data_IF_507577256763
#
_entry.id   IF_507577256763
#
_cell.length_a   1.000
_cell.length_b   1.000
_cell.length_c   1.000
_cell.angle_alpha   90.00
_cell.angle_beta   90.00
_cell.angle_gamma   90.00
#
_symmetry.space_group_name_H-M   'P 1'
#
loop_
_entity.id
_entity.type
_entity.pdbx_description
1 polymer ?
#
# COMPACT_ATOMS: atom_id res chain seq x y z
N UNK A 1 -46.56 -22.94 68.41
CA UNK A 1 -45.39 -22.74 68.76
C UNK A 1 -44.23 -22.39 68.24
N UNK A 2 -43.46 -21.22 68.00
CA UNK A 2 -42.27 -20.99 68.94
C UNK A 2 -41.37 -21.43 68.32
N UNK A 3 -40.41 -20.14 67.39
CA UNK A 3 -38.70 -20.41 67.53
C UNK A 3 -38.42 -20.64 65.98
N UNK A 4 -37.71 -20.48 65.18
CA UNK A 4 -36.54 -20.11 65.67
C UNK A 4 -35.97 -19.15 64.28
N UNK A 5 -35.18 -17.76 64.71
CA UNK A 5 -34.24 -16.74 64.51
C UNK A 5 -33.10 -17.94 63.85
N UNK A 6 -32.88 -17.83 62.49
CA UNK A 6 -31.29 -18.12 61.93
C UNK A 6 -31.07 -16.89 61.02
N UNK A 7 -30.71 -15.99 61.55
CA UNK A 7 -29.14 -14.88 60.53
C UNK A 7 -27.98 -15.78 60.27
N UNK A 8 -27.95 -16.17 59.21
CA UNK A 8 -26.40 -16.60 58.27
C UNK A 8 -26.10 -15.08 57.23
N UNK A 9 -25.36 -14.38 57.80
CA UNK A 9 -24.50 -13.54 56.85
C UNK A 9 -23.45 -14.47 56.22
N UNK A 10 -23.02 -14.42 54.82
CA UNK A 10 -22.18 -14.40 54.67
C UNK A 10 -21.60 -14.12 52.77
N UNK A 11 -20.76 -13.28 53.17
CA UNK A 11 -19.98 -12.95 51.62
C UNK A 11 -20.77 -12.33 50.13
N UNK A 12 -20.55 -11.05 50.73
CA UNK A 12 -21.09 -10.37 49.19
C UNK A 12 -19.48 -10.77 47.66
N UNK A 13 -19.55 -11.48 46.63
CA UNK A 13 -18.51 -12.17 45.66
C UNK A 13 -18.84 -10.65 44.78
N UNK A 14 -19.51 -9.41 44.28
CA UNK A 14 -19.33 -8.72 43.39
C UNK A 14 -17.75 -8.30 42.71
N UNK A 15 -18.20 -9.76 41.65
CA UNK A 15 -16.56 -9.57 40.91
C UNK A 15 -17.47 -8.76 39.45
N UNK A 16 -17.09 -7.00 39.76
CA UNK A 16 -17.54 -6.81 38.39
C UNK A 16 -16.66 -6.29 37.17
N UNK A 17 -17.50 -6.36 36.08
CA UNK A 17 -16.55 -6.62 34.93
C UNK A 17 -15.81 -5.34 34.92
N UNK A 18 -14.24 -5.37 34.74
CA UNK A 18 -13.49 -4.58 34.51
C UNK A 18 -13.72 -4.11 33.04
N UNK A 19 -13.96 -3.28 32.30
CA UNK A 19 -14.69 -2.93 30.97
C UNK A 19 -13.05 -1.76 31.10
N UNK A 20 -11.94 -2.81 30.22
CA UNK A 20 -11.39 -1.77 29.49
C UNK A 20 -10.92 -1.60 28.36
N UNK A 21 -11.22 -0.06 28.40
CA UNK A 21 -11.86 0.68 27.06
C UNK A 21 -10.44 0.36 26.43
N UNK A 22 -10.43 -0.29 25.03
CA UNK A 22 -9.43 -0.38 24.24
C UNK A 22 -9.22 1.63 23.19
N UNK A 23 -8.40 2.09 24.21
CA UNK A 23 -7.93 3.14 22.79
C UNK A 23 -7.38 2.58 21.80
N UNK A 24 -7.87 3.30 20.53
CA UNK A 24 -7.15 2.98 19.33
C UNK A 24 -6.68 4.82 19.31
N UNK A 25 -4.87 4.92 19.50
CA UNK A 25 -4.19 6.26 19.01
C UNK A 25 -4.22 6.55 17.41
N UNK A 26 -4.87 7.05 16.60
CA UNK A 26 -4.93 7.64 15.51
C UNK A 26 -3.31 8.43 14.93
N UNK A 27 -2.71 7.99 14.80
CA UNK A 27 -1.12 8.76 14.06
C UNK A 27 -1.95 9.15 12.34
N UNK A 28 -2.11 10.78 12.61
CA UNK A 28 -2.22 11.00 11.10
C UNK A 28 -0.82 11.25 10.67
N UNK A 29 -0.24 10.73 9.13
CA UNK A 29 0.57 10.58 8.68
C UNK A 29 0.72 12.39 8.12
N UNK A 30 1.90 12.60 8.53
CA UNK A 30 2.11 14.15 7.87
C UNK A 30 1.76 13.83 6.32
N UNK A 31 0.57 14.45 5.75
CA UNK A 31 0.24 14.49 4.26
C UNK A 31 1.79 15.74 3.90
N UNK A 32 2.46 14.86 2.99
CA UNK A 32 3.30 15.45 1.99
C UNK A 32 2.51 16.40 1.28
N UNK A 33 2.95 17.62 1.56
CA UNK A 33 2.36 18.53 0.75
C UNK A 33 2.44 17.94 -0.70
N UNK A 34 1.15 17.58 -0.88
CA UNK A 34 1.18 17.86 -3.09
C UNK A 34 1.15 19.15 -3.30
N UNK A 35 2.04 19.50 -3.36
CA UNK A 35 2.64 20.41 -4.05
C UNK A 35 1.59 20.69 -5.14
N UNK A 36 0.96 21.49 -5.57
CA UNK A 36 -0.37 21.36 -7.07
C UNK A 36 0.80 21.12 -8.05
N UNK A 37 0.77 19.70 -8.01
CA UNK A 37 1.95 19.05 -9.42
C UNK A 37 0.71 19.44 -10.63
N UNK A 38 0.94 20.47 -11.05
CA UNK A 38 0.27 20.90 -12.31
C UNK A 38 0.02 19.22 -12.92
N UNK A 39 -1.00 19.15 -13.30
CA UNK A 39 -1.85 17.75 -14.05
C UNK A 39 -0.77 17.17 -15.10
N UNK A 40 0.12 16.77 -14.57
CA UNK A 40 1.18 15.96 -16.02
C UNK A 40 0.06 14.85 -16.57
N UNK A 41 -0.72 14.81 -17.48
CA UNK A 41 -0.86 13.47 -17.93
C UNK A 41 -0.28 13.06 -19.32
N UNK A 42 0.91 12.07 -18.72
CA UNK A 42 1.64 11.00 -19.61
C UNK A 42 0.67 10.01 -20.00
N UNK A 43 1.02 9.47 -21.17
CA UNK A 43 0.35 8.15 -21.60
C UNK A 43 1.28 7.00 -21.19
N UNK A 44 1.04 6.32 -20.10
CA UNK A 44 1.84 4.89 -19.36
C UNK A 44 1.59 3.73 -20.24
N UNK A 45 2.73 2.42 -20.56
CA UNK A 45 1.75 1.38 -20.71
C UNK A 45 1.09 0.63 -19.56
N UNK A 46 0.53 0.12 -19.97
CA UNK A 46 -0.65 -0.43 -19.84
C UNK A 46 0.03 -2.13 -18.99
N UNK A 47 -0.78 -2.38 -17.64
CA UNK A 47 -0.35 -3.78 -17.18
C UNK A 47 -0.76 -4.87 -18.32
N UNK A 48 0.24 -5.91 -18.65
CA UNK A 48 0.36 -6.94 -18.99
C UNK A 48 0.78 -6.77 -20.59
N UNK A 49 1.09 -5.02 -20.88
CA UNK A 49 1.21 -5.28 -22.03
C UNK A 49 2.93 -5.77 -22.13
N UNK A 50 2.96 -6.31 -23.41
CA UNK A 50 4.63 -6.83 -24.13
C UNK A 50 5.47 -6.23 -24.40
N UNK A 51 6.56 -6.61 -24.37
CA UNK A 51 8.06 -5.48 -24.47
C UNK A 51 7.60 -5.16 -26.12
N UNK A 52 7.40 -6.12 -27.07
CA UNK A 52 7.35 -5.39 -27.94
C UNK A 52 5.99 -4.26 -28.30
N UNK A 53 4.88 -4.88 -27.94
CA UNK A 53 4.15 -3.77 -27.86
C UNK A 53 4.09 -2.30 -27.67
N UNK A 54 5.44 -2.29 -26.20
CA UNK A 54 5.76 -0.96 -25.48
C UNK A 54 6.33 -0.48 -26.33
N UNK A 55 7.33 -1.04 -26.96
CA UNK A 55 8.49 -0.88 -27.83
C UNK A 55 7.77 -0.12 -29.22
N UNK A 56 6.38 -0.92 -29.95
CA UNK A 56 5.32 -0.48 -30.66
C UNK A 56 4.94 0.76 -30.71
N UNK A 57 4.38 1.10 -29.20
CA UNK A 57 3.56 2.45 -29.16
C UNK A 57 4.50 3.36 -28.96
N UNK A 58 5.38 3.32 -27.65
CA UNK A 58 6.51 4.42 -27.24
C UNK A 58 7.67 4.54 -28.03
N UNK A 59 7.74 3.38 -28.88
CA UNK A 59 9.29 3.53 -29.64
C UNK A 59 9.82 2.73 -28.45
N UNK A 60 11.35 2.92 -28.79
CA UNK A 60 12.39 1.82 -28.82
C UNK A 60 12.73 2.83 -27.13
N UNK A 61 12.99 2.33 -26.00
CA UNK A 61 13.63 3.46 -24.89
C UNK A 61 15.32 4.24 -24.95
N UNK A 62 15.51 4.68 -24.02
CA UNK A 62 16.88 5.52 -24.39
C UNK A 62 17.62 4.47 -23.57
N UNK A 63 16.98 3.67 -22.63
CA UNK A 63 18.15 2.83 -21.82
C UNK A 63 17.50 1.64 -21.50
N UNK A 64 17.99 -0.06 -21.54
CA UNK A 64 17.54 -0.85 -20.67
C UNK A 64 18.14 -1.56 -20.00
N UNK A 65 17.64 -1.82 -19.00
CA UNK A 65 19.04 -2.05 -17.31
C UNK A 65 18.07 -4.18 -17.96
N UNK A 66 19.44 -4.44 -17.36
CA UNK A 66 19.49 -5.75 -17.63
C UNK A 66 18.03 -6.69 -16.23
N UNK A 67 18.11 -6.96 -16.20
CA UNK A 67 17.16 -8.66 -15.36
C UNK A 67 18.03 -8.62 -14.56
N UNK A 68 17.19 -8.58 -13.32
CA UNK A 68 17.72 -8.51 -12.12
C UNK A 68 16.61 -9.69 -11.01
N UNK A 69 16.92 -10.48 -10.39
CA UNK A 69 15.77 -11.25 -9.05
C UNK A 69 15.34 -12.63 -10.13
N UNK A 70 14.66 -13.25 -9.24
CA UNK A 70 13.46 -14.66 -9.82
C UNK A 70 12.35 -13.89 -9.08
N UNK A 71 11.23 -13.89 -9.62
CA UNK A 71 11.12 -13.88 -10.83
C UNK A 71 12.16 -12.80 -12.05
N UNK A 72 12.36 -12.61 -13.04
CA UNK A 72 13.17 -11.52 -13.61
C UNK A 72 12.36 -10.49 -13.90
N UNK A 73 12.92 -9.21 -13.37
CA UNK A 73 12.62 -8.25 -13.51
C UNK A 73 13.34 -6.98 -14.27
N UNK A 74 12.83 -7.02 -15.62
CA UNK A 74 13.88 -6.15 -16.40
C UNK A 74 13.09 -4.51 -15.92
N UNK A 75 13.94 -3.57 -16.66
CA UNK A 75 13.26 -2.07 -16.34
C UNK A 75 14.21 -1.59 -17.36
N UNK A 76 13.23 -0.89 -18.77
CA UNK A 76 13.53 0.21 -19.29
C UNK A 76 13.36 1.83 -19.12
N UNK A 77 13.65 2.77 -19.16
CA UNK A 77 14.15 3.98 -19.35
C UNK A 77 13.50 4.94 -20.64
N UNK A 78 12.72 5.27 -20.40
CA UNK A 78 12.26 6.37 -21.38
C UNK A 78 12.57 7.87 -20.85
N UNK A 79 12.01 8.50 -21.57
CA UNK A 79 12.65 10.06 -21.05
C UNK A 79 11.37 10.67 -20.08
N UNK A 80 9.99 10.06 -20.12
CA UNK A 80 8.81 10.74 -18.96
C UNK A 80 8.58 9.78 -18.20
N UNK A 81 9.28 8.73 -18.63
CA UNK A 81 8.77 7.27 -17.47
C UNK A 81 9.79 6.28 -17.70
N UNK A 82 9.49 5.31 -16.63
CA UNK A 82 10.04 4.17 -16.76
C UNK A 82 9.42 3.33 -16.42
N UNK A 83 9.30 1.87 -17.18
CA UNK A 83 8.70 0.53 -17.43
C UNK A 83 9.42 -0.83 -16.76
N UNK A 84 8.43 -1.48 -16.06
CA UNK A 84 9.07 -2.25 -15.28
C UNK A 84 8.48 -3.57 -15.96
N UNK A 85 9.07 -4.62 -16.99
CA UNK A 85 8.56 -6.05 -17.23
C UNK A 85 8.96 -7.51 -15.84
N UNK A 86 8.20 -8.13 -15.86
CA UNK A 86 8.63 -9.39 -15.09
C UNK A 86 8.53 -10.48 -16.71
N UNK A 87 9.92 -10.91 -17.08
CA UNK A 87 9.77 -11.43 -18.07
C UNK A 87 9.31 -10.84 -19.18
N UNK A 88 8.46 -10.48 -19.97
CA UNK A 88 8.31 -9.79 -21.44
C UNK A 88 6.78 -9.12 -20.90
N UNK A 89 6.34 -9.19 -19.90
CA UNK A 89 5.31 -8.60 -19.61
C UNK A 89 5.11 -7.55 -18.59
N UNK A 90 4.28 -6.27 -19.22
CA UNK A 90 4.63 -4.58 -18.25
C UNK A 90 3.93 -5.46 -16.63
N UNK A 91 4.53 -5.13 -15.78
CA UNK A 91 3.79 -4.92 -14.52
C UNK A 91 4.06 -3.81 -14.57
N UNK A 92 4.57 -2.94 -14.19
CA UNK A 92 4.29 -1.43 -13.23
C UNK A 92 4.84 -0.87 -14.35
N UNK A 93 4.34 0.65 -14.88
CA UNK A 93 5.02 2.06 -15.08
C UNK A 93 4.90 3.33 -14.30
N UNK A 94 5.99 4.10 -14.33
CA UNK A 94 6.20 4.99 -13.15
C UNK A 94 6.21 6.43 -13.82
N UNK A 95 5.72 7.50 -14.05
CA UNK A 95 6.02 8.71 -14.52
C UNK A 95 7.69 9.45 -14.03
N UNK A 96 8.43 9.74 -14.75
CA UNK A 96 9.54 10.76 -13.89
C UNK A 96 9.02 11.70 -13.92
N UNK A 97 8.86 12.49 -12.56
CA UNK A 97 8.43 14.05 -12.78
C UNK A 97 9.56 14.67 -13.81
N UNK A 98 9.52 15.88 -13.70
CA UNK A 98 10.28 16.91 -14.09
C UNK A 98 11.02 17.50 -13.56
N UNK A 99 12.11 17.94 -13.83
CA UNK A 99 13.34 18.35 -12.93
C UNK A 99 12.69 19.27 -11.56
N UNK A 100 13.43 19.34 -10.86
CA UNK A 100 12.85 20.90 -10.17
C UNK A 100 13.13 22.29 -10.43
#
# INVERSE_FOLDING_TARGET
>A
MRRLFKLFIVSALVFGPSLHSAQAETLAMPQKAQTNAESYSIDLPGRGMTMAEVEKRFGPPGKKMGEVGTPPITRWIYEDFIVYFEYQYVIHAVATPPAP
#
